data_IF_860425049764
#
_entry.id   IF_860425049764
#
_cell.length_a   1.000
_cell.length_b   1.000
_cell.length_c   1.000
_cell.angle_alpha   90.00
_cell.angle_beta   90.00
_cell.angle_gamma   90.00
#
_symmetry.space_group_name_H-M   'P 1'
#
loop_
_entity.id
_entity.type
_entity.pdbx_description
1 polymer ?
#
# COMPACT_ATOMS: atom_id res chain seq x y z
N UNK A 1 -25.05 46.00 -74.19
CA UNK A 1 -23.96 44.70 -73.79
C UNK A 1 -23.55 44.70 -72.76
N UNK A 2 -24.42 43.84 -71.83
CA UNK A 2 -24.00 43.89 -70.23
C UNK A 2 -23.43 42.78 -70.29
N UNK A 3 -22.07 42.20 -69.61
CA UNK A 3 -21.28 41.30 -68.98
C UNK A 3 -21.98 40.87 -67.69
N UNK A 4 -22.42 39.76 -67.35
CA UNK A 4 -22.77 39.47 -66.02
C UNK A 4 -21.59 38.24 -65.51
N UNK A 5 -20.49 38.59 -64.51
CA UNK A 5 -19.67 38.07 -63.86
C UNK A 5 -20.31 36.93 -62.80
N UNK A 6 -19.87 35.10 -63.22
CA UNK A 6 -20.34 34.68 -61.83
C UNK A 6 -18.96 34.78 -61.20
N UNK A 7 -19.69 34.85 -59.57
CA UNK A 7 -19.39 34.51 -58.35
C UNK A 7 -18.68 32.93 -58.09
N UNK A 8 -17.51 32.69 -58.61
CA UNK A 8 -17.16 31.64 -57.73
C UNK A 8 -17.64 31.18 -55.84
N UNK A 9 -18.37 30.48 -55.26
CA UNK A 9 -17.97 30.44 -53.81
C UNK A 9 -17.22 29.18 -53.76
N UNK A 10 -16.56 28.67 -52.84
CA UNK A 10 -15.45 28.39 -52.46
C UNK A 10 -15.85 28.08 -50.97
N UNK A 11 -16.73 26.84 -50.76
CA UNK A 11 -16.95 25.87 -49.30
C UNK A 11 -15.91 25.58 -49.52
N UNK A 12 -14.90 26.09 -48.39
CA UNK A 12 -13.49 25.29 -47.52
C UNK A 12 -14.16 24.01 -46.37
N UNK A 13 -13.77 22.78 -47.02
CA UNK A 13 -14.59 21.62 -45.96
C UNK A 13 -13.33 21.63 -44.84
N UNK A 14 -13.75 22.05 -43.25
CA UNK A 14 -13.02 21.84 -42.67
C UNK A 14 -13.16 20.31 -42.27
N UNK A 15 -12.21 19.50 -42.56
CA UNK A 15 -12.20 18.25 -42.06
C UNK A 15 -11.72 18.18 -40.25
N UNK A 16 -12.52 18.08 -39.78
CA UNK A 16 -12.01 18.10 -38.26
C UNK A 16 -11.72 16.97 -37.89
N UNK A 17 -10.05 16.33 -37.06
CA UNK A 17 -9.66 15.17 -37.14
C UNK A 17 -9.98 14.98 -35.34
N UNK A 18 -10.78 14.09 -35.34
CA UNK A 18 -11.07 14.23 -34.06
C UNK A 18 -10.44 12.97 -33.87
N UNK A 19 -9.60 13.30 -32.57
CA UNK A 19 -8.61 12.61 -31.58
C UNK A 19 -9.14 11.83 -30.93
N UNK A 20 -9.88 10.48 -31.72
CA UNK A 20 -10.37 9.26 -30.78
C UNK A 20 -10.08 9.21 -29.18
N UNK A 21 -10.24 9.68 -28.61
CA UNK A 21 -9.91 9.68 -26.96
C UNK A 21 -10.07 8.08 -26.66
N UNK A 22 -9.49 7.19 -26.82
CA UNK A 22 -9.78 5.73 -26.28
C UNK A 22 -10.31 6.23 -24.95
N UNK A 23 -12.22 5.91 -24.54
CA UNK A 23 -12.62 6.04 -23.62
C UNK A 23 -12.15 4.62 -22.87
N UNK A 24 -11.96 5.09 -21.62
CA UNK A 24 -11.21 4.01 -20.84
C UNK A 24 -12.89 3.68 -20.13
N UNK A 25 -12.81 1.94 -20.41
CA UNK A 25 -13.79 1.17 -19.79
C UNK A 25 -14.73 2.05 -18.25
N UNK A 26 -15.71 2.36 -18.16
CA UNK A 26 -16.35 2.51 -16.71
C UNK A 26 -16.07 1.36 -16.26
N UNK A 27 -15.66 0.92 -14.81
CA UNK A 27 -15.30 -0.42 -14.25
C UNK A 27 -16.59 -0.64 -14.19
N UNK A 28 -16.85 -2.19 -13.76
CA UNK A 28 -18.12 -2.98 -13.96
C UNK A 28 -19.23 -2.22 -12.75
N UNK A 29 -19.83 -2.20 -12.67
CA UNK A 29 -21.15 -1.57 -12.30
C UNK A 29 -21.25 -2.44 -11.03
N UNK A 30 -20.55 -2.66 -9.76
CA UNK A 30 -20.83 -2.97 -8.29
C UNK A 30 -21.72 -3.71 -8.23
N UNK A 31 -22.67 -4.57 -8.00
CA UNK A 31 -23.50 -5.08 -7.24
C UNK A 31 -23.52 -5.16 -5.86
N UNK A 32 -22.77 -4.59 -5.40
CA UNK A 32 -22.51 -4.66 -3.70
C UNK A 32 -21.88 -3.39 -3.27
N UNK A 33 -22.19 -3.37 -1.99
CA UNK A 33 -20.91 -2.32 -1.03
C UNK A 33 -19.58 -2.59 -0.77
N UNK A 34 -18.81 -2.55 -2.02
CA UNK A 34 -17.56 -2.56 -1.96
C UNK A 34 -16.43 -1.86 -0.63
N UNK A 35 -15.28 -1.61 -0.53
CA UNK A 35 -14.93 -1.05 0.60
C UNK A 35 -14.72 0.64 0.03
N UNK A 36 -14.89 1.06 0.88
CA UNK A 36 -15.32 2.79 0.19
C UNK A 36 -14.16 3.05 -0.56
N UNK A 37 -13.67 4.09 -1.74
CA UNK A 37 -13.12 4.68 -2.47
C UNK A 37 -11.97 5.05 -1.67
N UNK A 38 -12.26 5.83 -0.99
CA UNK A 38 -11.59 6.88 0.19
C UNK A 38 -10.75 5.97 1.55
N UNK A 39 -10.71 4.46 1.62
CA UNK A 39 -9.87 3.46 1.80
C UNK A 39 -8.84 2.37 1.31
N UNK A 40 -9.57 2.72 -0.11
CA UNK A 40 -8.65 2.33 -0.46
C UNK A 40 -7.20 2.49 -0.80
N UNK A 41 -5.94 1.98 -0.88
CA UNK A 41 -5.10 2.53 -1.12
C UNK A 41 -3.68 1.59 -1.80
N UNK A 42 -3.07 1.44 -2.58
CA UNK A 42 -1.41 1.29 -2.65
C UNK A 42 -0.53 1.04 -2.23
N UNK A 43 0.33 0.17 -2.38
CA UNK A 43 1.82 -0.04 -1.46
C UNK A 43 2.39 0.53 -2.87
N UNK A 44 3.01 1.33 -2.99
CA UNK A 44 4.14 1.73 -3.79
C UNK A 44 5.12 0.63 -4.16
N UNK A 45 5.80 -0.20 -3.55
CA UNK A 45 6.83 -1.28 -3.88
C UNK A 45 6.23 -1.88 -4.52
N UNK A 46 4.68 -1.95 -5.10
CA UNK A 46 4.59 -2.77 -5.91
C UNK A 46 4.88 -2.28 -7.02
N UNK A 47 5.89 -1.29 -7.58
CA UNK A 47 6.13 -0.35 -8.37
C UNK A 47 7.80 0.01 -8.26
N UNK A 48 7.88 -0.93 -7.29
CA UNK A 48 9.81 -0.85 -7.12
C UNK A 48 10.36 -0.83 -8.59
N UNK A 49 10.64 -1.66 -8.83
CA UNK A 49 10.76 -2.10 -10.27
C UNK A 49 11.22 -1.19 -11.47
N UNK A 50 9.86 -0.56 -11.50
CA UNK A 50 9.82 0.61 -12.53
C UNK A 50 9.73 2.06 -11.98
N UNK A 51 9.43 2.24 -11.06
CA UNK A 51 10.12 3.41 -10.75
C UNK A 51 11.69 3.33 -9.98
N UNK A 52 12.27 2.23 -9.54
CA UNK A 52 14.01 2.26 -9.48
C UNK A 52 14.41 3.06 -8.38
N UNK A 53 15.06 2.58 -7.45
CA UNK A 53 16.42 3.25 -6.27
C UNK A 53 16.82 4.43 -6.08
N UNK A 54 16.92 5.03 -7.41
CA UNK A 54 17.33 6.13 -7.61
C UNK A 54 17.06 7.61 -7.27
N UNK A 55 18.01 8.57 -7.39
CA UNK A 55 17.58 9.90 -6.46
C UNK A 55 17.21 10.75 -7.83
N UNK A 56 17.57 10.79 -8.91
CA UNK A 56 17.73 11.39 -10.22
C UNK A 56 15.98 11.51 -10.42
N UNK A 57 16.67 12.54 -11.50
CA UNK A 57 14.78 12.92 -12.40
C UNK A 57 14.22 11.67 -12.73
N UNK A 58 15.24 10.90 -13.40
CA UNK A 58 14.30 9.87 -14.22
C UNK A 58 13.41 8.96 -13.04
N UNK A 59 14.04 9.01 -11.89
CA UNK A 59 13.17 8.04 -10.97
C UNK A 59 12.01 9.26 -10.26
N UNK A 60 12.09 10.45 -10.45
CA UNK A 60 11.27 11.03 -10.49
C UNK A 60 10.26 11.22 -11.36
N UNK A 61 10.42 10.97 -12.35
CA UNK A 61 9.24 11.25 -13.67
C UNK A 61 8.70 9.74 -13.61
N UNK A 62 9.20 9.06 -13.19
CA UNK A 62 8.49 7.52 -13.14
C UNK A 62 7.79 7.57 -12.18
N UNK A 63 7.97 8.02 -10.96
CA UNK A 63 7.14 8.06 -9.84
C UNK A 63 6.02 9.44 -9.97
N UNK A 64 6.08 10.19 -11.06
CA UNK A 64 4.79 11.24 -11.59
C UNK A 64 4.44 10.31 -12.40
N UNK A 65 4.80 9.64 -13.28
CA UNK A 65 3.88 8.25 -14.00
C UNK A 65 2.75 7.53 -13.58
N UNK A 66 3.57 6.89 -12.09
CA UNK A 66 2.56 6.13 -11.53
C UNK A 66 1.67 7.24 -10.80
N UNK A 67 2.21 7.88 -10.40
CA UNK A 67 0.79 8.83 -9.58
C UNK A 67 -0.35 9.30 -10.67
N UNK A 68 -0.14 9.75 -11.69
CA UNK A 68 -0.62 9.87 -12.38
C UNK A 68 -1.52 8.75 -12.69
N UNK A 69 -1.15 7.44 -13.67
CA UNK A 69 -1.94 6.56 -13.90
C UNK A 69 -2.88 5.61 -12.86
N UNK A 70 -2.12 5.89 -11.17
CA UNK A 70 -2.76 5.61 -10.32
C UNK A 70 -4.46 6.50 -10.21
N UNK A 71 -4.11 7.75 -10.34
CA UNK A 71 -5.51 8.63 -10.08
C UNK A 71 -6.41 8.41 -11.06
N UNK A 72 -6.04 7.92 -12.56
CA UNK A 72 -6.72 7.66 -13.45
C UNK A 72 -7.20 6.58 -13.46
N UNK A 73 -6.68 4.79 -12.63
CA UNK A 73 -7.83 3.82 -12.39
C UNK A 73 -8.82 4.39 -10.97
N UNK A 74 -8.24 5.45 -10.45
CA UNK A 74 -9.40 5.94 -9.62
C UNK A 74 -9.25 5.92 -8.01
N UNK A 75 -7.58 5.38 -7.98
CA UNK A 75 -6.96 5.71 -6.27
C UNK A 75 -7.15 6.84 -5.60
N UNK A 76 -7.13 7.08 -4.90
CA UNK A 76 -6.71 8.36 -3.79
C UNK A 76 -6.12 8.34 -2.76
N UNK A 77 -5.47 7.35 -2.45
CA UNK A 77 -4.47 7.49 -1.71
C UNK A 77 -3.49 6.19 -2.26
N UNK A 78 -1.85 6.21 -1.47
CA UNK A 78 -1.33 5.42 -2.04
C UNK A 78 -0.16 5.45 -0.91
N UNK A 79 0.49 4.43 -0.53
CA UNK A 79 1.57 4.26 0.69
C UNK A 79 2.79 4.13 -0.28
N UNK A 80 3.96 5.36 0.33
CA UNK A 80 4.83 5.45 0.15
C UNK A 80 6.05 4.70 0.75
N UNK A 81 7.01 4.12 0.10
CA UNK A 81 8.40 3.16 0.61
C UNK A 81 9.35 4.35 0.52
N UNK A 82 9.14 5.25 -0.65
CA UNK A 82 10.44 5.55 -0.10
C UNK A 82 10.16 7.30 -1.03
N UNK A 83 10.88 8.45 -0.98
CA UNK A 83 10.38 10.13 -2.11
C UNK A 83 10.96 9.97 -2.94
N UNK A 84 11.60 9.01 -3.13
CA UNK A 84 12.21 9.04 -5.14
C UNK A 84 13.61 9.89 -4.47
N UNK A 85 14.17 10.29 -3.63
CA UNK A 85 15.18 11.67 -3.77
C UNK A 85 14.27 13.43 -3.98
N UNK A 86 13.02 13.41 -3.74
CA UNK A 86 12.03 14.47 -3.57
C UNK A 86 12.65 14.55 -2.19
N UNK A 87 12.40 16.25 -2.03
CA UNK A 87 12.16 16.65 -0.25
C UNK A 87 10.45 16.08 0.21
N UNK A 88 9.93 16.44 1.40
CA UNK A 88 8.55 15.67 1.61
C UNK A 88 7.65 16.78 1.21
N UNK A 89 8.40 18.01 0.94
CA UNK A 89 7.42 19.22 0.21
C UNK A 89 6.97 19.06 -0.89
N UNK A 90 8.05 18.69 -1.81
CA UNK A 90 7.73 18.26 -3.18
C UNK A 90 7.19 17.36 -3.47
N UNK A 91 7.67 15.87 -2.96
CA UNK A 91 6.63 14.92 -3.18
C UNK A 91 5.00 15.17 -2.60
N UNK A 92 4.73 15.83 -1.71
CA UNK A 92 3.36 16.50 -1.26
C UNK A 92 2.76 17.08 -2.12
N UNK A 93 3.32 17.86 -3.08
CA UNK A 93 2.81 19.15 -4.00
C UNK A 93 2.55 18.01 -5.42
N UNK A 94 3.76 16.99 -5.71
CA UNK A 94 3.35 15.43 -6.51
C UNK A 94 2.09 14.69 -6.29
N UNK A 95 2.04 14.56 -5.05
CA UNK A 95 0.51 13.46 -5.13
C UNK A 95 -0.94 14.97 -5.34
N UNK A 96 -0.52 16.16 -4.42
CA UNK A 96 -1.61 16.87 -4.88
C UNK A 96 -1.86 17.29 -6.02
N UNK A 97 -0.57 17.34 -6.73
CA UNK A 97 -1.15 17.55 -8.29
C UNK A 97 -2.01 16.40 -9.05
N UNK A 98 -1.64 15.15 -8.92
CA UNK A 98 -2.52 13.92 -8.79
C UNK A 98 -4.08 13.74 -8.13
N UNK A 99 -4.25 14.64 -7.09
CA UNK A 99 -5.46 14.43 -5.93
C UNK A 99 -5.10 12.94 -5.42
N UNK A 100 -3.86 12.38 -5.45
CA UNK A 100 -3.42 11.65 -4.05
C UNK A 100 -3.45 12.34 -2.65
N UNK A 101 -3.41 11.31 -2.23
CA UNK A 101 -2.68 11.52 -0.43
C UNK A 101 -2.02 10.44 -0.21
N UNK A 102 -1.12 10.37 0.62
CA UNK A 102 -0.33 9.16 1.63
C UNK A 102 -1.38 8.80 2.59
N UNK A 103 -1.56 7.43 2.19
CA UNK A 103 -2.73 6.59 4.01
C UNK A 103 -1.71 6.48 4.65
N UNK A 104 -0.43 5.97 4.38
CA UNK A 104 0.94 5.65 5.26
C UNK A 104 1.71 5.48 4.65
N UNK A 105 2.92 5.42 5.34
CA UNK A 105 4.44 5.25 4.76
C UNK A 105 4.72 4.04 5.36
N UNK A 106 5.63 3.75 4.52
CA UNK A 106 6.95 2.43 4.90
C UNK A 106 8.02 3.15 5.17
N UNK A 107 8.85 3.34 6.32
CA UNK A 107 9.75 4.21 6.24
C UNK A 107 10.36 3.18 7.68
N UNK A 108 11.86 2.76 7.88
CA UNK A 108 12.84 2.23 8.50
C UNK A 108 12.64 3.48 9.89
N UNK A 109 12.11 2.87 11.20
CA UNK A 109 12.35 3.13 12.38
C UNK A 109 13.25 2.92 12.98
N UNK A 110 14.37 2.68 12.25
CA UNK A 110 15.86 1.64 13.28
C UNK A 110 15.02 0.83 14.36
N UNK A 111 15.93 0.16 14.79
CA UNK A 111 16.19 -0.83 15.73
C UNK A 111 17.04 0.02 16.97
N UNK A 112 16.50 -0.62 18.38
CA UNK A 112 17.67 -0.34 19.72
C UNK A 112 19.28 -0.05 19.53
N UNK A 113 20.09 -0.96 18.24
CA UNK A 113 21.26 -1.17 17.83
C UNK A 113 21.36 -0.39 17.00
N UNK A 114 20.64 0.05 16.45
CA UNK A 114 20.82 1.24 14.76
C UNK A 114 19.26 1.88 14.70
N UNK A 115 19.15 2.58 15.77
CA UNK A 115 18.23 3.92 15.52
C UNK A 115 18.31 5.24 14.56
N UNK A 116 17.32 5.41 13.67
CA UNK A 116 17.36 6.24 12.85
C UNK A 116 16.77 7.54 13.53
N UNK A 117 16.85 8.70 12.56
CA UNK A 117 16.77 10.34 13.16
C UNK A 117 15.01 10.20 12.93
N UNK A 118 14.05 10.01 14.06
CA UNK A 118 13.05 9.72 14.14
C UNK A 118 11.98 11.11 14.21
N UNK A 119 13.17 11.95 14.53
CA UNK A 119 12.56 13.58 14.46
C UNK A 119 12.26 13.97 13.08
N UNK A 120 13.29 13.83 12.25
CA UNK A 120 13.20 13.98 10.56
C UNK A 120 11.49 13.31 10.27
N UNK A 121 11.83 12.06 10.46
CA UNK A 121 10.38 10.96 9.81
C UNK A 121 9.43 11.60 10.70
N UNK A 122 9.24 12.10 11.79
CA UNK A 122 8.23 12.74 12.31
C UNK A 122 7.60 13.70 11.52
N UNK A 123 8.64 14.73 10.91
CA UNK A 123 8.77 16.39 10.20
C UNK A 123 7.94 15.58 8.82
N UNK A 124 9.15 15.06 8.60
CA UNK A 124 8.14 14.36 6.71
C UNK A 124 7.18 14.02 6.97
N UNK A 125 6.80 13.49 7.47
CA UNK A 125 5.34 12.69 7.52
C UNK A 125 4.12 13.82 8.09
N UNK A 126 4.51 14.85 8.85
CA UNK A 126 3.49 16.08 8.95
C UNK A 126 3.52 16.87 7.59
N UNK A 127 4.45 17.12 7.13
CA UNK A 127 4.36 17.71 5.67
C UNK A 127 3.35 16.52 4.71
N UNK A 128 3.47 15.72 4.35
CA UNK A 128 3.39 14.88 3.85
C UNK A 128 1.78 14.60 4.28
N UNK A 129 1.66 14.68 5.00
CA UNK A 129 -0.05 14.65 5.86
C UNK A 129 -0.45 13.05 6.17
N UNK A 130 0.44 12.36 6.64
CA UNK A 130 1.08 11.10 7.05
C UNK A 130 0.48 10.81 8.49
N UNK A 131 -0.62 10.19 8.62
CA UNK A 131 -0.68 9.50 10.13
C UNK A 131 -0.46 7.95 10.44
N UNK A 132 -0.35 7.35 9.83
CA UNK A 132 0.19 6.05 9.70
C UNK A 132 1.32 5.20 9.34
N UNK A 133 2.97 5.44 9.82
CA UNK A 133 4.08 4.67 9.36
C UNK A 133 4.74 3.60 10.65
N UNK A 134 5.63 2.95 9.14
CA UNK A 134 6.20 1.67 10.42
C UNK A 134 7.50 1.83 9.10
N UNK A 135 8.12 0.23 9.85
CA UNK A 135 8.78 -0.02 8.88
C UNK A 135 8.49 -1.50 8.14
N UNK A 136 8.70 -1.14 7.05
CA UNK A 136 7.97 -2.56 5.92
C UNK A 136 9.10 -3.65 5.97
N UNK A 137 10.34 -3.78 7.04
CA UNK A 137 10.98 -4.76 6.06
C UNK A 137 12.23 -4.83 8.05
N UNK A 138 12.19 -3.66 8.21
CA UNK A 138 13.27 -4.18 9.62
C UNK A 138 12.60 -4.72 10.68
N UNK A 139 12.70 -5.65 11.57
CA UNK A 139 14.17 -6.18 11.69
C UNK A 139 14.01 -7.54 10.87
N UNK A 140 13.22 -8.14 9.68
CA UNK A 140 13.23 -8.97 9.33
C UNK A 140 13.76 -9.23 7.99
N UNK A 141 14.51 -8.49 7.81
CA UNK A 141 15.32 -8.62 6.38
C UNK A 141 16.43 -7.56 6.28
N UNK A 142 17.43 -8.00 6.72
CA UNK A 142 18.17 -9.48 7.15
C UNK A 142 17.44 -9.83 8.81
N UNK A 143 16.91 -10.88 9.10
CA UNK A 143 16.55 -11.32 10.65
C UNK A 143 17.29 -11.07 11.10
N UNK A 144 17.87 -10.12 12.34
CA UNK A 144 18.64 -10.31 13.14
C UNK A 144 17.83 -10.35 14.69
N UNK A 145 16.72 -10.64 14.73
CA UNK A 145 17.07 -11.07 16.48
C UNK A 145 16.49 -12.75 16.48
N UNK A 146 17.43 -13.60 17.12
CA UNK A 146 16.95 -14.61 17.64
C UNK A 146 16.34 -15.82 18.40
N UNK A 147 16.21 -14.69 19.30
CA UNK A 147 15.36 -14.69 21.06
C UNK A 147 14.65 -13.94 21.27
N UNK A 148 13.45 -14.53 21.80
CA UNK A 148 12.55 -13.58 22.44
C UNK A 148 12.78 -12.61 23.62
N UNK A 149 14.13 -12.21 23.88
CA UNK A 149 14.48 -11.25 24.98
C UNK A 149 14.68 -10.29 23.99
N UNK A 150 15.26 -10.21 22.96
CA UNK A 150 15.44 -9.58 21.59
C UNK A 150 14.13 -9.00 21.01
N UNK A 151 13.36 -9.65 20.62
CA UNK A 151 11.96 -8.91 20.53
C UNK A 151 11.48 -8.46 21.29
N UNK A 152 11.16 -8.82 22.95
CA UNK A 152 10.53 -8.07 23.27
C UNK A 152 10.85 -6.42 23.70
N UNK A 153 12.86 -6.54 23.63
CA UNK A 153 13.45 -5.41 23.18
C UNK A 153 13.07 -4.60 22.18
N UNK A 154 13.18 -5.23 21.69
CA UNK A 154 12.52 -4.45 20.02
C UNK A 154 10.91 -4.10 20.38
N UNK A 155 9.72 -4.73 20.89
CA UNK A 155 8.86 -4.40 21.51
C UNK A 155 9.12 -2.84 22.19
N UNK A 156 9.23 -2.70 23.08
CA UNK A 156 9.45 -2.01 24.22
C UNK A 156 10.40 -0.58 23.39
N UNK A 157 11.21 -0.84 22.09
CA UNK A 157 11.47 0.35 21.30
C UNK A 157 10.55 1.04 20.91
N UNK A 158 9.84 0.01 20.07
CA UNK A 158 8.45 0.73 18.84
C UNK A 158 7.54 1.11 20.10
N UNK A 159 7.55 1.01 21.10
CA UNK A 159 6.36 1.26 22.01
C UNK A 159 6.49 2.68 22.56
N UNK A 160 7.92 2.96 22.90
CA UNK A 160 8.57 4.25 23.13
C UNK A 160 8.25 5.16 21.62
N UNK A 161 8.84 4.63 20.65
CA UNK A 161 9.22 5.32 19.38
C UNK A 161 7.63 6.13 19.34
N UNK A 162 6.32 4.89 18.93
CA UNK A 162 5.09 5.13 19.27
C UNK A 162 4.51 6.41 19.87
N UNK A 163 4.85 6.35 21.29
CA UNK A 163 4.24 6.81 22.57
C UNK A 163 4.75 8.58 21.91
N UNK A 164 5.81 8.93 21.53
CA UNK A 164 6.58 10.12 20.57
C UNK A 164 5.66 10.21 19.23
N UNK A 165 5.30 9.41 18.67
CA UNK A 165 4.51 9.71 17.23
C UNK A 165 2.94 10.18 17.63
N UNK A 166 2.54 9.61 18.74
CA UNK A 166 1.64 9.80 19.10
C UNK A 166 1.51 11.47 20.01
N UNK A 167 2.37 11.98 20.11
CA UNK A 167 3.05 13.24 21.14
C UNK A 167 3.00 13.89 19.57
N UNK A 168 3.06 13.69 18.49
CA UNK A 168 3.29 14.43 17.43
C UNK A 168 2.02 14.11 16.20
N UNK A 169 0.93 13.64 17.07
CA UNK A 169 -0.52 13.56 15.93
C UNK A 169 -0.54 11.95 15.31
N UNK A 170 0.25 11.01 15.09
CA UNK A 170 1.05 10.28 14.22
C UNK A 170 0.77 9.02 14.89
N UNK A 171 0.70 7.99 14.39
CA UNK A 171 0.81 6.14 15.01
C UNK A 171 1.55 5.54 14.28
N UNK A 172 2.63 4.65 15.00
CA UNK A 172 3.32 4.02 14.57
C UNK A 172 2.50 2.71 14.41
N UNK A 173 3.27 2.22 13.26
CA UNK A 173 2.33 0.52 12.76
C UNK A 173 3.47 -0.39 12.87
N UNK A 174 2.95 -1.36 13.38
CA UNK A 174 4.16 -2.90 12.88
C UNK A 174 3.52 -3.73 11.48
N UNK A 175 4.15 -3.82 10.84
CA UNK A 175 4.02 -4.28 9.13
C UNK A 175 4.33 -5.77 9.81
N UNK A 176 4.07 -6.95 9.48
CA UNK A 176 4.29 -8.48 8.99
C UNK A 176 4.48 -9.21 7.53
N UNK A 177 5.86 -10.23 8.05
CA UNK A 177 5.81 -10.65 7.16
C UNK A 177 5.60 -12.28 7.17
N UNK A 178 5.94 -13.33 6.83
CA UNK A 178 5.78 -14.49 7.59
C UNK A 178 6.47 -15.08 8.50
N UNK A 179 8.02 -14.60 8.85
CA UNK A 179 8.62 -14.51 9.22
C UNK A 179 8.15 -14.28 11.30
N UNK A 180 7.35 -13.71 11.62
CA UNK A 180 6.81 -13.29 12.92
C UNK A 180 5.53 -14.38 13.15
N UNK A 181 4.78 -15.01 11.85
CA UNK A 181 4.42 -15.91 12.45
C UNK A 181 4.88 -17.77 12.06
N UNK A 182 6.01 -17.95 11.90
CA UNK A 182 6.74 -19.09 11.74
C UNK A 182 7.54 -19.07 12.95
N UNK A 183 8.45 -18.26 13.32
CA UNK A 183 9.72 -17.92 14.31
C UNK A 183 8.50 -17.83 15.95
N UNK A 184 8.78 -18.95 16.58
CA UNK A 184 7.78 -19.32 18.16
C UNK A 184 9.44 -19.15 19.13
N UNK A 185 8.50 -18.76 20.37
CA UNK A 185 9.48 -18.91 21.87
C UNK A 185 8.50 -19.15 22.62
N UNK A 186 8.73 -20.23 23.27
CA UNK A 186 7.66 -20.82 24.27
C UNK A 186 6.53 -21.20 23.73
N UNK A 187 6.26 -21.15 22.75
CA UNK A 187 4.86 -21.64 21.72
C UNK A 187 4.26 -20.04 21.43
N UNK A 188 4.81 -18.87 21.46
CA UNK A 188 3.71 -17.66 20.99
C UNK A 188 4.63 -17.15 19.99
N UNK A 189 4.43 -16.88 18.77
CA UNK A 189 5.24 -16.33 17.38
C UNK A 189 5.32 -14.91 17.85
N UNK A 190 6.27 -14.19 17.32
CA UNK A 190 7.21 -12.62 16.97
C UNK A 190 5.95 -11.81 17.26
N UNK A 191 4.96 -12.43 16.15
CA UNK A 191 3.73 -11.35 16.23
C UNK A 191 2.81 -11.35 17.40
N UNK A 192 2.87 -12.45 18.41
CA UNK A 192 2.16 -12.42 19.96
C UNK A 192 3.25 -11.96 20.16
N UNK A 193 4.52 -11.50 20.22
CA UNK A 193 5.49 -11.11 21.41
C UNK A 193 5.19 -9.59 21.27
N UNK A 194 5.23 -9.40 19.75
CA UNK A 194 5.38 -7.64 19.63
C UNK A 194 3.85 -7.27 20.53
N UNK A 195 2.60 -7.72 20.07
CA UNK A 195 1.64 -7.27 20.33
C UNK A 195 1.09 -7.12 21.90
N UNK A 196 2.06 -8.28 22.36
CA UNK A 196 1.65 -8.25 23.96
C UNK A 196 2.64 -7.42 24.91
N UNK A 197 4.20 -6.61 23.90
CA UNK A 197 4.73 -6.09 24.72
C UNK A 197 5.02 -4.73 24.50
N UNK A 198 4.26 -3.98 23.42
CA UNK A 198 3.51 -2.74 22.96
C UNK A 198 2.05 -2.48 23.41
N UNK A 199 2.35 -0.66 23.78
CA UNK A 199 0.43 -0.27 24.36
C UNK A 199 0.09 0.01 23.19
N UNK A 200 -1.30 -0.39 23.11
CA UNK A 200 -2.26 -0.43 21.92
C UNK A 200 -2.36 1.21 21.53
N UNK A 201 -2.31 1.81 22.20
CA UNK A 201 -2.36 3.47 22.14
C UNK A 201 -0.81 4.11 21.75
N UNK A 202 0.17 3.27 21.75
CA UNK A 202 1.25 3.93 20.70
C UNK A 202 1.91 3.33 19.39
N UNK A 203 1.21 1.42 19.67
CA UNK A 203 1.75 0.82 18.51
C UNK A 203 0.54 -0.14 17.95
N UNK A 204 -0.38 0.37 16.23
CA UNK A 204 -0.63 -0.40 16.04
C UNK A 204 -0.45 -1.47 14.99
N UNK A 205 -1.50 -2.22 14.58
CA UNK A 205 -1.36 -3.02 13.45
C UNK A 205 -1.39 -3.03 12.04
N UNK A 206 -0.46 -3.12 10.81
CA UNK A 206 -0.94 -3.18 9.35
C UNK A 206 -0.35 -4.64 9.11
N UNK A 207 -1.74 -5.14 8.85
CA UNK A 207 -1.83 -6.69 8.95
C UNK A 207 -2.11 -7.24 7.54
N UNK A 208 -0.48 -8.06 6.74
CA UNK A 208 -0.36 -8.22 5.59
C UNK A 208 -1.18 -9.82 5.54
N UNK A 209 -2.20 -9.63 5.04
CA UNK A 209 -2.89 -11.43 4.89
C UNK A 209 -1.99 -12.03 4.32
N UNK A 210 -1.64 -11.85 2.77
CA UNK A 210 -1.02 -12.85 2.69
C UNK A 210 0.45 -13.52 3.21
N UNK A 211 1.30 -12.82 3.81
CA UNK A 211 2.16 -13.09 4.88
C UNK A 211 1.76 -13.63 6.21
N UNK A 212 0.63 -13.17 6.64
CA UNK A 212 -0.28 -14.06 7.39
C UNK A 212 -0.72 -15.30 7.18
N UNK A 213 -1.24 -15.71 6.37
CA UNK A 213 -1.53 -16.50 5.20
C UNK A 213 -0.51 -17.79 5.21
N UNK A 214 0.39 -16.88 4.42
CA UNK A 214 1.62 -17.60 4.43
C UNK A 214 2.84 -18.00 5.71
N UNK A 215 2.93 -17.82 6.48
CA UNK A 215 3.45 -18.20 7.82
C UNK A 215 2.59 -18.74 8.92
N UNK A 216 1.18 -18.82 8.95
CA UNK A 216 0.65 -19.67 9.52
C UNK A 216 -0.61 -20.43 9.30
N UNK A 217 -0.70 -20.69 7.99
CA UNK A 217 -2.12 -21.41 6.83
C UNK A 217 -3.06 -19.98 6.77
N UNK A 218 -3.84 -20.49 5.86
CA UNK A 218 -5.04 -20.07 5.52
C UNK A 218 -5.59 -19.22 6.48
N UNK A 219 -6.41 -19.90 7.50
CA UNK A 219 -7.23 -19.12 8.71
C UNK A 219 -6.23 -18.76 9.56
N UNK A 220 -5.16 -18.07 9.32
CA UNK A 220 -4.52 -17.53 10.33
C UNK A 220 -4.64 -16.14 10.48
N UNK A 221 -5.01 -15.60 8.69
CA UNK A 221 -5.87 -13.39 9.09
C UNK A 221 -6.62 -13.81 10.14
N UNK A 222 -7.72 -14.67 9.54
CA UNK A 222 -8.64 -14.43 10.82
C UNK A 222 -8.50 -14.65 11.99
N UNK A 223 -7.69 -16.00 12.29
CA UNK A 223 -6.99 -16.03 13.87
C UNK A 223 -6.28 -14.46 14.40
N UNK A 224 -5.89 -14.06 13.84
CA UNK A 224 -4.94 -12.66 14.66
C UNK A 224 -5.84 -11.69 14.44
N UNK A 225 -6.87 -11.36 13.96
CA UNK A 225 -8.17 -10.46 13.70
C UNK A 225 -8.81 -10.92 15.12
N UNK A 226 -9.57 -12.11 14.99
CA UNK A 226 -10.17 -12.64 15.99
C UNK A 226 -9.37 -12.17 17.81
N UNK A 227 -7.99 -12.50 17.62
CA UNK A 227 -7.16 -11.80 19.23
C UNK A 227 -6.79 -10.33 18.93
N UNK A 228 -6.41 -10.33 18.13
CA UNK A 228 -6.35 -8.64 18.02
C UNK A 228 -6.76 -7.81 17.21
N UNK A 229 -8.15 -7.96 17.03
CA UNK A 229 -8.89 -6.97 15.77
C UNK A 229 -8.50 -5.71 16.52
N UNK A 230 -8.62 -5.05 17.77
CA UNK A 230 -8.77 -3.48 18.32
C UNK A 230 -7.43 -2.77 18.22
N UNK A 231 -6.49 -3.78 17.58
CA UNK A 231 -5.27 -3.16 17.21
C UNK A 231 -4.55 -3.25 15.15
N UNK A 232 -5.62 -4.26 14.50
CA UNK A 232 -5.63 -3.84 13.33
C UNK A 232 -6.13 -2.72 12.88
N UNK A 233 -5.64 -2.05 12.31
CA UNK A 233 -6.08 -0.89 11.60
C UNK A 233 -6.32 -0.03 10.07
N UNK A 234 -5.12 -1.17 9.46
CA UNK A 234 -4.76 -1.23 8.40
C UNK A 234 -4.85 -2.78 7.58
N UNK A 235 -5.08 -3.00 6.39
CA UNK A 235 -4.15 -4.47 5.86
C UNK A 235 -3.89 -4.19 4.97
N UNK A 236 -2.60 -4.76 4.47
CA UNK A 236 -1.90 -5.38 3.15
C UNK A 236 -2.82 -6.29 2.78
N UNK A 237 -3.55 -5.68 1.63
CA UNK A 237 -4.16 -6.81 0.41
C UNK A 237 -3.04 -7.16 -0.62
N UNK A 238 -3.07 -8.38 -0.21
CA UNK A 238 -2.27 -9.28 -1.60
C UNK A 238 -2.82 -10.51 -1.37
N UNK A 239 -2.80 -11.17 -2.43
CA UNK A 239 -2.97 -12.70 -2.83
C UNK A 239 -2.29 -13.75 -2.96
N UNK A 240 -2.81 -15.06 -2.89
CA UNK A 240 -1.92 -15.94 -3.19
C UNK A 240 -2.78 -16.98 -4.29
N UNK A 241 -1.17 -17.16 -5.10
CA UNK A 241 -1.92 -18.13 -6.14
C UNK A 241 -2.52 -19.72 -6.06
N UNK A 242 -3.48 -20.25 -6.06
CA UNK A 242 -3.63 -21.54 -5.89
C UNK A 242 -2.68 -22.46 -6.32
N UNK A 243 -2.86 -23.61 -5.95
CA UNK A 243 -1.39 -24.73 -6.24
C UNK A 243 -0.92 -25.36 -4.60
N UNK A 244 0.43 -25.52 -4.82
CA UNK A 244 1.07 -25.47 -4.18
C UNK A 244 1.26 -24.42 -2.38
N UNK A 245 1.03 -25.07 -1.69
CA UNK A 245 1.00 -24.33 -0.47
C UNK A 245 2.48 -23.92 0.18
N UNK A 246 2.98 -23.15 0.82
CA UNK A 246 2.61 -21.32 0.26
C UNK A 246 2.31 -21.26 -1.39
N UNK A 247 1.94 -21.29 -1.51
CA UNK A 247 1.30 -20.42 -3.07
C UNK A 247 2.50 -19.07 -3.50
N UNK A 248 2.55 -18.64 -4.43
CA UNK A 248 3.25 -17.16 -5.19
C UNK A 248 2.19 -16.53 -5.18
N UNK A 249 2.70 -14.97 -4.54
CA UNK A 249 1.94 -13.83 -4.88
C UNK A 249 0.72 -14.06 -5.94
N UNK A 250 -0.26 -13.55 -6.11
CA UNK A 250 -0.95 -13.20 -7.24
C UNK A 250 -2.26 -12.70 -7.18
N UNK A 251 -2.42 -11.49 -8.17
CA UNK A 251 -3.56 -10.03 -8.12
C UNK A 251 -4.43 -10.70 -7.44
N UNK A 252 -4.45 -9.64 -6.44
CA UNK A 252 -6.03 -9.92 -5.50
C UNK A 252 -7.42 -9.82 -6.27
N UNK A 253 -7.45 -10.82 -5.96
CA UNK A 253 -9.10 -11.06 -6.45
C UNK A 253 -9.01 -12.32 -7.20
N UNK A 254 -7.68 -12.84 -7.54
CA UNK A 254 -7.10 -14.05 -8.13
C UNK A 254 -6.93 -15.11 -7.76
N UNK A 255 -6.30 -15.28 -6.68
CA UNK A 255 -5.86 -16.28 -5.97
C UNK A 255 -6.74 -16.71 -5.16
N UNK A 256 -6.62 -17.59 -3.68
CA UNK A 256 -7.53 -18.34 -2.52
C UNK A 256 -7.43 -17.59 -1.50
N UNK A 257 -7.21 -16.39 -1.19
CA UNK A 257 -7.14 -15.95 -0.13
C UNK A 257 -8.84 -15.38 0.08
N UNK A 258 -9.63 -15.75 1.36
CA UNK A 258 -10.91 -15.41 1.58
C UNK A 258 -10.96 -13.94 2.20
N UNK A 259 -11.02 -12.73 1.50
CA UNK A 259 -10.82 -11.55 1.88
C UNK A 259 -12.21 -11.46 2.43
N UNK A 260 -13.49 -11.58 1.70
CA UNK A 260 -14.99 -11.35 2.49
C UNK A 260 -14.84 -12.09 4.16
N UNK A 261 -13.79 -13.51 3.83
CA UNK A 261 -14.28 -13.76 5.48
C UNK A 261 -13.28 -13.10 6.09
N UNK A 262 -12.46 -12.97 5.24
CA UNK A 262 -11.51 -11.83 6.69
C UNK A 262 -11.59 -10.49 6.93
N UNK A 263 -12.77 -9.66 6.13
CA UNK A 263 -13.34 -8.47 6.30
C UNK A 263 -13.92 -8.53 6.85
N UNK A 264 -15.06 -9.70 7.04
CA UNK A 264 -16.34 -9.69 8.44
C UNK A 264 -15.83 -9.83 9.13
N UNK A 265 -14.60 -10.72 9.54
CA UNK A 265 -14.22 -11.01 10.80
C UNK A 265 -13.37 -9.91 11.57
N UNK A 266 -13.11 -8.44 11.20
CA UNK A 266 -12.79 -7.27 11.75
C UNK A 266 -13.66 -6.36 12.56
N UNK A 267 -13.38 -6.91 13.87
CA UNK A 267 -13.93 -6.05 14.80
C UNK A 267 -13.42 -4.84 15.31
N UNK A 268 -12.72 -4.07 14.00
CA UNK A 268 -12.39 -2.68 14.56
C UNK A 268 -12.74 -1.44 13.02
N UNK A 269 -12.72 -0.56 12.83
CA UNK A 269 -12.76 0.18 11.69
C UNK A 269 -11.22 0.38 11.04
N UNK A 270 -11.24 -0.63 10.43
CA UNK A 270 -10.01 -0.64 9.14
C UNK A 270 -10.02 0.41 8.47
N UNK A 271 -8.94 1.40 8.61
CA UNK A 271 -8.79 3.17 8.02
C UNK A 271 -8.52 2.64 6.37
N UNK A 272 -7.73 1.77 5.94
CA UNK A 272 -7.10 1.18 5.30
C UNK A 272 -6.78 -0.13 4.56
N UNK A 273 -7.53 -0.12 3.33
CA UNK A 273 -7.08 -1.14 2.73
C UNK A 273 -6.52 -1.43 1.33
N UNK A 274 -4.74 -1.42 1.38
CA UNK A 274 -3.76 -1.17 0.55
C UNK A 274 -3.66 -2.43 -0.12
N UNK A 275 -3.74 -2.29 -1.54
CA UNK A 275 -3.37 -3.09 -2.30
C UNK A 275 -1.90 -3.20 -2.64
N UNK A 276 -1.52 -4.42 -2.64
CA UNK A 276 -0.43 -4.58 -2.55
C UNK A 276 0.39 -6.25 -3.76
N UNK A 277 1.02 -6.13 -4.62
CA UNK A 277 1.50 -7.47 -5.01
C UNK A 277 3.62 -7.08 -4.87
N UNK A 278 3.94 -7.68 -4.66
CA UNK A 278 5.24 -7.71 -4.39
C UNK A 278 5.95 -7.55 -5.95
N UNK A 279 6.99 -6.89 -6.23
CA UNK A 279 7.46 -7.01 -7.76
C UNK A 279 8.30 -8.10 -7.75
N UNK A 280 8.29 -8.43 -9.22
CA UNK A 280 8.99 -9.73 -9.67
C UNK A 280 10.16 -8.96 -10.58
N UNK A 281 10.86 -8.75 -9.83
CA UNK A 281 12.30 -8.52 -10.32
C UNK A 281 12.86 -9.13 -11.52
N UNK A 282 12.67 -8.41 -12.49
CA UNK A 282 13.44 -9.32 -14.12
C UNK A 282 12.60 -10.09 -14.83
N UNK A 283 11.29 -10.44 -14.27
CA UNK A 283 10.28 -10.99 -14.83
C UNK A 283 9.00 -9.98 -15.41
N UNK A 284 9.49 -10.12 -16.88
CA UNK A 284 8.72 -9.08 -18.27
C UNK A 284 7.21 -9.42 -18.16
N UNK A 285 7.02 -10.66 -17.59
CA UNK A 285 5.40 -10.56 -17.70
C UNK A 285 4.66 -10.03 -16.61
N UNK A 286 5.33 -9.20 -15.59
CA UNK A 286 4.54 -8.57 -14.68
C UNK A 286 4.29 -7.57 -15.07
N UNK A 287 3.26 -6.97 -15.08
CA UNK A 287 2.73 -5.88 -14.98
C UNK A 287 1.89 -5.33 -14.05
N UNK A 288 2.79 -4.39 -12.95
CA UNK A 288 2.42 -3.62 -11.74
C UNK A 288 1.51 -2.76 -11.90
N UNK A 289 1.38 -1.79 -13.04
CA UNK A 289 -0.35 -1.12 -13.10
C UNK A 289 -1.41 -2.01 -13.41
N UNK A 290 -1.53 -3.70 -14.47
CA UNK A 290 -2.86 -4.58 -14.13
C UNK A 290 -2.71 -4.76 -13.00
N UNK A 291 -1.68 -5.57 -11.88
CA UNK A 291 -1.96 -5.72 -10.28
C UNK A 291 -2.72 -5.05 -9.58
N UNK A 292 -2.08 -3.48 -10.00
CA UNK A 292 -3.20 -2.27 -9.34
C UNK A 292 -4.54 -2.04 -9.24
N UNK A 293 -4.84 -1.75 -10.49
CA UNK A 293 -5.90 -1.92 -11.20
C UNK A 293 -7.04 -3.30 -10.93
N UNK A 294 -6.35 -4.82 -11.02
CA UNK A 294 -7.40 -5.74 -10.53
C UNK A 294 -7.23 -5.31 -9.12
N UNK A 295 -6.27 -5.17 -8.40
CA UNK A 295 -6.74 -4.94 -7.12
C UNK A 295 -7.99 -3.49 -6.55
N UNK A 296 -7.99 -3.21 -7.01
CA UNK A 296 -8.70 -1.65 -7.19
C UNK A 296 -10.10 -2.26 -7.55
N UNK A 297 -10.55 -2.53 -9.04
CA UNK A 297 -11.83 -3.23 -9.31
C UNK A 297 -12.04 -3.89 -8.26
N UNK A 298 -11.61 -5.07 -7.74
CA UNK A 298 -11.69 -6.49 -6.68
C UNK A 298 -12.30 -5.90 -5.48
N UNK A 299 -11.49 -4.61 -5.07
CA UNK A 299 -12.16 -4.02 -3.44
C UNK A 299 -13.34 -3.02 -3.70
N UNK A 300 -13.37 -2.71 -4.75
CA UNK A 300 -14.79 -1.89 -4.57
C UNK A 300 -15.90 -2.20 -5.23
N UNK A 301 -15.91 -3.87 -5.36
CA UNK A 301 -17.09 -4.42 -5.78
C UNK A 301 -16.98 -5.88 -4.98
N UNK A 302 -15.78 -5.94 -3.88
CA UNK A 302 -16.08 -7.38 -2.84
C UNK A 302 -17.26 -6.47 -1.62
N UNK A 303 -17.90 -8.23 -1.46
CA UNK A 303 -19.04 -8.01 -0.53
C UNK A 303 -18.56 -8.61 0.57
N UNK A 304 -18.84 -8.52 1.93
CA UNK A 304 -18.35 -8.86 3.06
C UNK A 304 -19.24 -8.52 3.92
#
# INVERSE_FOLDING_TARGET
MVLRGLAAVFVAACIGLGTAGTATAAPPACKGHGVPVNKISVQLWTFAEYIGFGTDQATIDRTEEVFRRLSEMGYRNVEPFTLSGMSAADYRALLDKYGLKASARHVDVGTPENPTDFDQILADNKVLGIKYFGSGATPIFPLIYHTEAEWVRYAQYLNARGERARQAGQTLMVHNHNVEFQEKFGGRTVYDILMANTDPRNVVSQLDLYWAANGGGLPNPVNVIERYGNRIQLFHVKDMAAGTFPGRIEMVGKGIIDFPEIFAASKGPVRYYVVEHDPRFGDPTFDPFQAAQTGFDYLSCVTY
#
